data_IF_668420345149
#
_entry.id   IF_668420345149
#
_cell.length_a   1.000
_cell.length_b   1.000
_cell.length_c   1.000
_cell.angle_alpha   90.00
_cell.angle_beta   90.00
_cell.angle_gamma   90.00
#
_symmetry.space_group_name_H-M   'P 1'
#
loop_
_entity.id
_entity.type
_entity.pdbx_description
1 polymer ?
#
# COMPACT_ATOMS: atom_id res chain seq x y z
N UNK A 1 -28.43 10.68 -35.76
CA UNK A 1 -29.17 10.02 -34.04
C UNK A 1 -27.93 8.98 -33.63
N UNK A 2 -27.52 9.67 -32.45
CA UNK A 2 -26.24 9.08 -31.64
C UNK A 2 -27.02 7.61 -30.55
N UNK A 3 -26.42 6.56 -30.77
CA UNK A 3 -27.15 5.56 -30.27
C UNK A 3 -26.67 5.71 -28.29
N UNK A 4 -27.09 5.87 -27.56
CA UNK A 4 -27.16 5.86 -26.22
C UNK A 4 -26.69 4.56 -25.74
N UNK A 5 -25.35 3.75 -24.96
CA UNK A 5 -25.06 2.68 -25.10
C UNK A 5 -25.39 2.96 -23.43
N UNK A 6 -26.98 2.75 -23.01
CA UNK A 6 -27.35 2.17 -21.41
C UNK A 6 -26.36 0.97 -20.55
N UNK A 7 -25.35 1.08 -20.29
CA UNK A 7 -24.51 0.08 -19.56
C UNK A 7 -26.02 -0.09 -18.39
N UNK A 8 -26.08 -1.31 -18.29
CA UNK A 8 -27.44 -1.87 -16.92
C UNK A 8 -26.82 -1.48 -15.56
N UNK A 9 -27.54 -0.61 -15.02
CA UNK A 9 -27.26 -0.10 -13.49
C UNK A 9 -26.77 -1.44 -12.73
N UNK A 10 -26.05 -1.68 -12.24
CA UNK A 10 -25.38 -2.72 -11.02
C UNK A 10 -26.06 -2.36 -9.78
N UNK A 11 -27.49 -3.24 -9.66
CA UNK A 11 -27.66 -3.30 -8.15
C UNK A 11 -26.85 -3.22 -7.50
N UNK A 12 -26.84 -2.18 -6.44
CA UNK A 12 -26.06 -2.17 -5.41
C UNK A 12 -25.87 -3.47 -4.20
N UNK A 13 -24.79 -4.35 -4.44
CA UNK A 13 -24.86 -5.22 -3.27
C UNK A 13 -25.73 -4.95 -1.80
N UNK A 14 -26.07 -6.24 -1.20
CA UNK A 14 -25.77 -5.80 0.50
C UNK A 14 -24.81 -5.74 1.27
N UNK A 15 -25.18 -4.61 1.82
CA UNK A 15 -24.07 -4.20 2.85
C UNK A 15 -23.48 -5.21 3.68
N UNK A 16 -22.41 -5.36 4.20
CA UNK A 16 -21.56 -6.15 5.22
C UNK A 16 -22.26 -6.08 6.25
N UNK A 17 -23.03 -7.13 6.93
CA UNK A 17 -23.66 -7.52 8.20
C UNK A 17 -22.68 -7.31 9.21
N UNK A 18 -21.25 -6.98 9.22
CA UNK A 18 -20.08 -6.74 10.22
C UNK A 18 -20.14 -5.79 10.00
N UNK A 19 -19.68 -4.91 11.45
CA UNK A 19 -19.37 -3.79 11.63
C UNK A 19 -17.90 -3.72 12.05
N UNK A 20 -17.55 -2.80 12.20
CA UNK A 20 -16.00 -2.26 11.92
C UNK A 20 -14.80 -2.69 12.80
N UNK A 21 -15.83 -3.09 14.01
CA UNK A 21 -15.00 -3.17 15.61
C UNK A 21 -14.67 -4.82 15.04
N UNK A 22 -15.65 -5.74 15.12
CA UNK A 22 -15.97 -7.55 14.88
C UNK A 22 -14.48 -7.74 13.25
N UNK A 23 -14.88 -6.43 12.60
CA UNK A 23 -14.08 -7.02 11.53
C UNK A 23 -12.58 -6.91 12.09
N UNK A 24 -11.94 -5.75 12.03
CA UNK A 24 -10.96 -5.59 13.12
C UNK A 24 -10.47 -6.35 13.79
N UNK A 25 -11.45 -7.48 14.76
CA UNK A 25 -10.58 -8.09 15.61
C UNK A 25 -10.88 -9.60 15.08
N UNK A 26 -11.49 -9.83 13.65
CA UNK A 26 -11.62 -10.71 12.39
C UNK A 26 -10.18 -10.56 12.29
N UNK A 27 -9.23 -9.67 11.59
CA UNK A 27 -7.80 -9.52 10.71
C UNK A 27 -7.00 -9.24 12.01
N UNK A 28 -7.24 -8.77 13.40
CA UNK A 28 -6.19 -8.82 13.96
C UNK A 28 -6.05 -10.28 14.45
N UNK A 29 -6.97 -11.07 14.97
CA UNK A 29 -6.93 -12.62 15.20
C UNK A 29 -5.69 -13.63 13.99
N UNK A 30 -6.15 -13.40 12.91
CA UNK A 30 -4.94 -14.33 12.04
C UNK A 30 -3.41 -13.46 11.70
N UNK A 31 -3.60 -12.41 12.60
CA UNK A 31 -1.90 -11.46 12.53
C UNK A 31 -1.46 -12.21 13.44
N UNK A 32 -1.95 -12.09 14.97
CA UNK A 32 -0.96 -12.39 16.63
C UNK A 32 -1.22 -14.08 15.90
N UNK A 33 -1.74 -15.06 15.42
CA UNK A 33 -1.37 -16.50 15.94
C UNK A 33 -2.33 -17.38 17.06
N UNK A 34 -3.20 -15.83 17.52
CA UNK A 34 -3.91 -16.56 18.52
C UNK A 34 -5.11 -17.80 18.33
N UNK A 35 -5.61 -17.24 16.92
CA UNK A 35 -6.20 -18.17 16.13
C UNK A 35 -5.50 -18.82 15.13
N UNK A 36 -5.51 -20.34 14.76
CA UNK A 36 -4.96 -21.17 13.74
C UNK A 36 -5.82 -21.73 12.43
N UNK A 37 -7.08 -21.72 12.91
CA UNK A 37 -8.33 -22.13 12.23
C UNK A 37 -9.58 -20.85 12.75
N UNK A 38 -9.97 -20.89 11.28
CA UNK A 38 -11.43 -20.24 10.65
C UNK A 38 -12.54 -20.43 11.95
N UNK A 39 -12.46 -21.53 13.21
CA UNK A 39 -13.40 -21.84 13.90
C UNK A 39 -12.62 -21.62 14.99
N UNK A 40 -11.59 -20.97 15.67
CA UNK A 40 -10.99 -20.06 16.69
C UNK A 40 -11.05 -18.76 16.22
N UNK A 41 -10.94 -17.98 14.80
CA UNK A 41 -11.10 -16.97 14.56
C UNK A 41 -12.35 -16.38 14.73
N UNK A 42 -13.31 -17.24 14.44
CA UNK A 42 -14.76 -17.21 15.06
C UNK A 42 -15.09 -16.48 16.90
N UNK A 43 -14.43 -17.81 17.53
CA UNK A 43 -14.52 -17.37 18.80
C UNK A 43 -13.94 -16.79 19.23
N UNK A 44 -12.82 -15.85 18.65
CA UNK A 44 -12.09 -14.72 19.15
C UNK A 44 -12.78 -13.66 19.23
N UNK A 45 -13.23 -13.50 17.50
CA UNK A 45 -13.95 -12.58 17.20
C UNK A 45 -15.27 -12.53 18.38
N UNK A 46 -16.23 -13.32 18.69
CA UNK A 46 -16.96 -13.40 20.03
C UNK A 46 -16.86 -13.18 20.78
N UNK A 47 -15.69 -13.22 21.61
CA UNK A 47 -15.09 -13.12 23.01
C UNK A 47 -14.61 -11.70 22.87
N UNK A 48 -14.27 -11.26 22.04
CA UNK A 48 -13.72 -9.47 21.61
C UNK A 48 -15.04 -8.60 21.80
N UNK A 49 -15.96 -9.14 20.97
CA UNK A 49 -17.22 -8.16 20.30
C UNK A 49 -18.80 -8.59 20.64
N UNK A 50 -18.66 -9.92 20.87
CA UNK A 50 -19.90 -10.19 21.03
C UNK A 50 -21.02 -10.92 19.68
N UNK A 51 -20.28 -10.85 18.70
CA UNK A 51 -20.66 -11.07 17.57
C UNK A 51 -19.82 -12.68 16.67
N UNK A 52 -21.03 -13.36 16.76
CA UNK A 52 -20.94 -14.72 16.35
C UNK A 52 -20.80 -14.93 14.67
N UNK A 53 -19.60 -15.32 14.05
CA UNK A 53 -19.45 -15.19 12.91
C UNK A 53 -19.37 -17.04 12.40
N UNK A 54 -20.15 -17.28 11.35
CA UNK A 54 -19.99 -18.69 10.87
C UNK A 54 -19.00 -18.76 10.04
N UNK A 55 -18.31 -20.38 10.08
CA UNK A 55 -17.18 -20.24 9.37
C UNK A 55 -17.06 -19.91 7.67
N UNK A 56 -18.70 -20.52 7.19
CA UNK A 56 -19.01 -19.81 6.05
C UNK A 56 -18.37 -18.26 5.40
N UNK A 57 -19.19 -17.42 6.33
CA UNK A 57 -18.94 -16.19 6.74
C UNK A 57 -17.86 -15.54 6.48
N UNK A 58 -17.02 -15.84 7.62
CA UNK A 58 -15.29 -15.37 7.45
C UNK A 58 -14.88 -16.11 6.26
N UNK A 59 -15.32 -16.77 6.02
CA UNK A 59 -14.76 -17.19 4.33
C UNK A 59 -14.98 -16.70 3.41
N UNK A 60 -16.37 -15.98 3.07
CA UNK A 60 -16.51 -14.95 2.12
C UNK A 60 -15.93 -13.72 2.29
N UNK A 61 -15.83 -13.41 3.67
CA UNK A 61 -15.80 -11.86 3.84
C UNK A 61 -14.22 -11.88 3.39
N UNK A 62 -13.60 -13.05 3.54
CA UNK A 62 -11.98 -13.22 3.48
C UNK A 62 -11.62 -13.03 1.94
N UNK A 63 -12.77 -13.99 1.35
CA UNK A 63 -12.43 -14.27 -0.13
C UNK A 63 -13.27 -12.67 -0.91
N UNK A 64 -14.05 -12.21 0.27
CA UNK A 64 -14.66 -10.66 -0.76
C UNK A 64 -13.00 -9.29 -0.46
N UNK A 65 -12.28 -9.58 0.65
CA UNK A 65 -11.41 -8.63 0.52
C UNK A 65 -10.47 -9.12 0.32
N UNK A 66 -10.01 -10.45 -0.70
CA UNK A 66 -9.17 -11.26 -1.22
C UNK A 66 -7.97 -11.27 -0.31
N UNK A 67 -8.18 -12.31 0.62
CA UNK A 67 -7.03 -12.78 2.01
C UNK A 67 -6.82 -14.16 1.59
N UNK A 68 -6.42 -14.04 0.56
CA UNK A 68 -6.03 -15.32 0.78
C UNK A 68 -4.71 -15.85 1.31
N UNK A 69 -5.08 -16.99 1.97
CA UNK A 69 -4.29 -18.05 2.60
C UNK A 69 -2.80 -18.36 1.74
N UNK A 70 -2.68 -17.31 0.55
CA UNK A 70 -1.21 -17.11 0.74
C UNK A 70 -0.58 -16.80 1.70
N UNK A 71 0.59 -17.20 2.56
CA UNK A 71 1.49 -17.08 3.30
C UNK A 71 1.71 -15.96 3.20
N UNK A 72 1.47 -14.63 3.83
CA UNK A 72 2.33 -13.55 3.75
C UNK A 72 4.06 -13.38 3.75
N UNK A 73 4.50 -13.71 2.51
CA UNK A 73 5.63 -14.03 2.54
C UNK A 73 6.20 -12.66 3.00
N UNK A 74 6.30 -12.33 3.73
CA UNK A 74 6.96 -11.52 4.20
C UNK A 74 8.32 -10.89 3.81
N UNK A 75 8.32 -10.29 2.89
CA UNK A 75 9.73 -10.08 2.13
C UNK A 75 11.10 -9.76 3.07
N UNK A 76 10.49 -9.40 4.01
CA UNK A 76 11.41 -9.18 5.12
C UNK A 76 10.91 -9.35 6.81
N UNK A 77 11.40 -10.88 7.61
CA UNK A 77 10.47 -10.50 9.05
C UNK A 77 9.95 -9.18 9.71
N UNK A 78 11.12 -8.46 9.44
CA UNK A 78 11.09 -7.08 10.39
C UNK A 78 9.12 -6.94 9.89
N UNK A 79 8.36 -6.68 8.36
CA UNK A 79 7.59 -6.75 8.41
C UNK A 79 6.28 -6.89 9.37
N UNK A 80 6.75 -7.79 9.71
CA UNK A 80 5.56 -8.32 10.71
C UNK A 80 5.56 -8.25 11.80
N UNK A 81 6.88 -7.78 12.44
CA UNK A 81 7.26 -6.58 13.90
C UNK A 81 6.93 -5.31 13.98
N UNK A 82 7.15 -4.71 12.77
CA UNK A 82 6.58 -3.61 12.85
C UNK A 82 5.07 -3.06 12.05
N UNK A 83 4.53 -4.21 11.81
CA UNK A 83 2.49 -4.06 11.96
C UNK A 83 2.06 -3.16 12.52
N UNK A 84 2.07 -3.21 13.93
CA UNK A 84 1.34 -2.35 15.31
C UNK A 84 1.95 -0.53 14.46
N UNK A 85 3.20 -0.17 14.52
CA UNK A 85 3.73 0.58 14.26
C UNK A 85 3.32 1.04 12.57
N UNK A 86 3.10 0.54 11.67
CA UNK A 86 2.41 0.83 10.39
C UNK A 86 0.99 0.81 10.66
N UNK A 87 0.21 0.36 11.49
CA UNK A 87 -0.95 1.08 11.54
C UNK A 87 -1.20 2.14 12.42
N UNK A 88 -0.38 2.30 13.00
CA UNK A 88 -0.54 3.68 14.03
C UNK A 88 -0.03 4.78 12.73
N UNK A 89 0.98 4.67 12.04
CA UNK A 89 1.32 5.40 10.92
C UNK A 89 0.08 5.63 9.87
N UNK A 90 -0.65 4.21 9.47
CA UNK A 90 -1.52 4.58 8.31
C UNK A 90 -2.78 5.72 9.25
N UNK A 91 -3.08 5.15 10.90
CA UNK A 91 -4.11 5.50 11.56
C UNK A 91 -3.69 7.37 11.28
N UNK A 92 -2.94 7.76 11.76
CA UNK A 92 -2.38 8.76 12.02
C UNK A 92 -2.28 9.76 10.24
N UNK A 93 -2.03 9.11 9.39
CA UNK A 93 -1.98 9.52 7.86
C UNK A 93 -3.46 9.61 7.32
N UNK A 94 -3.80 8.42 7.74
CA UNK A 94 -5.81 8.68 7.48
C UNK A 94 -6.54 10.47 7.98
N UNK A 95 -6.11 10.43 9.05
CA UNK A 95 -6.72 12.01 10.13
C UNK A 95 -6.30 13.27 8.75
N UNK A 96 -5.68 13.42 8.06
CA UNK A 96 -4.46 14.26 6.86
C UNK A 96 -5.84 14.46 5.60
N UNK A 97 -5.90 15.59 5.12
CA UNK A 97 -6.34 15.73 3.73
C UNK A 97 -5.92 15.39 2.83
N UNK A 98 -5.83 14.44 1.81
CA UNK A 98 -4.68 14.04 0.64
C UNK A 98 -3.87 15.43 -0.20
N UNK A 99 -4.62 16.15 -0.36
CA UNK A 99 -3.83 17.52 -0.76
C UNK A 99 -3.14 18.24 -0.03
N UNK A 100 -2.95 17.89 1.26
CA UNK A 100 -1.74 17.98 2.27
C UNK A 100 -0.47 17.31 2.30
N UNK A 101 -0.58 15.74 1.59
CA UNK A 101 0.38 14.87 1.61
C UNK A 101 1.23 15.04 0.73
N UNK A 102 2.28 15.13 0.81
CA UNK A 102 3.69 14.89 -0.16
C UNK A 102 4.14 13.95 0.14
N UNK A 103 4.53 12.89 -0.80
CA UNK A 103 5.59 11.52 -0.73
C UNK A 103 6.46 12.11 -1.74
N UNK A 104 7.93 11.46 -1.16
CA UNK A 104 9.16 11.57 -1.89
C UNK A 104 10.09 10.33 -1.73
N UNK A 105 10.81 9.85 -2.78
CA UNK A 105 11.25 8.17 -2.85
C UNK A 105 12.62 8.66 -3.62
N UNK A 106 13.63 7.77 -3.39
CA UNK A 106 14.47 8.11 -4.20
C UNK A 106 14.41 6.62 -5.17
N UNK A 107 14.83 7.04 -6.79
CA UNK A 107 14.66 5.56 -7.51
C UNK A 107 16.14 5.86 -8.17
N UNK A 108 16.79 4.57 -8.19
CA UNK A 108 18.27 4.23 -8.79
C UNK A 108 17.90 3.75 -10.39
N UNK A 109 18.28 4.54 -11.01
CA UNK A 109 18.21 3.89 -12.70
C UNK A 109 19.52 3.47 -13.17
N UNK A 110 20.24 2.16 -13.36
CA UNK A 110 21.33 1.76 -13.34
C UNK A 110 21.46 1.77 -15.40
N UNK A 111 22.20 2.70 -16.07
CA UNK A 111 22.46 2.35 -17.41
C UNK A 111 23.55 1.32 -17.58
N UNK A 112 22.98 0.50 -18.90
CA UNK A 112 23.47 -0.53 -19.38
C UNK A 112 23.70 -1.48 -18.45
N UNK A 113 23.16 -2.32 -17.00
CA UNK A 113 22.85 -2.97 -16.50
C UNK A 113 21.97 -4.17 -17.60
N UNK A 114 22.63 -5.19 -17.95
CA UNK A 114 22.25 -6.58 -18.59
C UNK A 114 21.08 -6.84 -17.26
N UNK A 115 19.98 -7.35 -17.11
CA UNK A 115 19.62 -7.81 -15.95
C UNK A 115 19.82 -9.07 -15.18
N UNK A 116 21.04 -8.54 -14.49
CA UNK A 116 21.84 -9.88 -13.62
C UNK A 116 21.99 -8.70 -12.32
N UNK A 117 21.54 -9.38 -11.15
CA UNK A 117 21.45 -9.01 -9.81
C UNK A 117 20.90 -7.74 -8.83
N UNK A 118 20.12 -7.88 -8.79
CA UNK A 118 19.27 -6.50 -7.57
C UNK A 118 20.25 -6.17 -6.63
N UNK A 119 20.48 -4.36 -7.48
CA UNK A 119 20.73 -4.05 -5.71
C UNK A 119 19.84 -3.25 -5.51
N UNK A 120 19.63 -3.28 -4.05
CA UNK A 120 18.93 -2.88 -2.80
C UNK A 120 19.52 -1.59 -2.50
N UNK A 121 19.10 -1.34 -3.32
CA UNK A 121 19.55 0.79 -1.58
C UNK A 121 18.67 0.54 -1.06
N UNK A 122 19.01 0.96 0.59
CA UNK A 122 18.57 0.95 1.70
C UNK A 122 18.01 2.24 1.95
N UNK A 123 16.90 2.50 3.05
CA UNK A 123 16.95 3.52 4.18
C UNK A 123 18.21 4.76 3.98
N UNK A 124 17.83 5.69 3.02
CA UNK A 124 18.74 6.40 3.17
C UNK A 124 18.92 7.46 4.39
N UNK A 125 19.93 7.03 5.27
CA UNK A 125 20.31 8.48 6.82
C UNK A 125 20.16 9.89 6.23
N UNK A 126 20.47 9.98 4.89
CA UNK A 126 20.50 11.58 4.12
C UNK A 126 18.79 11.87 4.61
N UNK A 127 17.97 11.27 4.54
CA UNK A 127 16.80 12.12 4.48
C UNK A 127 16.20 12.40 6.39
N UNK A 128 16.87 12.20 6.94
CA UNK A 128 16.82 12.05 8.25
C UNK A 128 17.84 13.06 9.03
N UNK A 129 19.03 13.73 8.04
CA UNK A 129 20.20 14.53 8.60
C UNK A 129 19.43 15.67 9.01
N UNK A 130 20.26 16.58 10.08
CA UNK A 130 19.96 17.91 10.85
C UNK A 130 19.09 19.12 9.61
N UNK A 131 20.11 18.87 8.52
CA UNK A 131 20.27 20.07 7.18
C UNK A 131 18.86 19.66 6.56
N UNK A 132 18.28 18.37 5.96
CA UNK A 132 16.99 18.19 5.58
C UNK A 132 16.05 18.86 6.61
N UNK A 133 16.16 18.44 8.15
CA UNK A 133 15.10 18.51 8.83
C UNK A 133 14.42 20.42 9.00
N UNK A 134 15.86 21.30 8.84
CA UNK A 134 15.68 22.28 9.09
C UNK A 134 15.35 23.24 7.78
N UNK A 135 15.15 22.03 6.61
CA UNK A 135 14.96 22.71 5.34
C UNK A 135 13.22 22.73 5.78
N UNK A 136 12.56 21.51 5.56
CA UNK A 136 11.44 20.85 5.78
C UNK A 136 10.92 21.95 6.92
N UNK A 137 11.28 22.95 8.20
CA UNK A 137 11.02 23.35 8.97
C UNK A 137 10.65 24.57 8.83
N UNK A 138 12.05 25.17 7.70
CA UNK A 138 11.96 26.50 7.14
C UNK A 138 10.40 26.49 6.31
N UNK A 139 9.77 25.41 5.92
CA UNK A 139 8.47 25.33 5.16
C UNK A 139 7.34 24.97 5.49
N UNK A 140 7.12 25.16 7.14
CA UNK A 140 6.14 24.53 7.56
C UNK A 140 5.95 23.43 7.62
N UNK A 141 6.75 22.58 6.85
CA UNK A 141 6.65 20.56 6.62
C UNK A 141 6.88 19.67 7.68
N UNK A 142 5.93 19.17 8.30
CA UNK A 142 6.30 17.95 9.33
C UNK A 142 6.53 16.57 8.61
N UNK A 143 7.85 16.34 8.38
CA UNK A 143 7.82 15.16 7.90
C UNK A 143 7.64 13.73 9.15
N UNK A 144 6.87 12.63 8.02
CA UNK A 144 6.42 11.66 8.14
C UNK A 144 7.15 10.33 7.66
N UNK A 145 8.24 9.38 8.21
CA UNK A 145 8.63 8.70 8.11
C UNK A 145 7.71 7.23 8.05
N UNK A 146 7.90 6.65 6.62
CA UNK A 146 7.17 5.33 6.31
C UNK A 146 8.20 4.30 7.33
N UNK A 147 7.07 3.56 7.70
CA UNK A 147 7.74 2.54 8.87
C UNK A 147 8.82 1.28 8.04
N UNK A 148 9.69 1.29 8.59
CA UNK A 148 10.39 0.28 8.06
C UNK A 148 10.10 -0.95 7.16
N UNK A 149 10.54 -1.46 5.98
CA UNK A 149 10.56 -2.61 5.39
C UNK A 149 9.10 -2.41 5.21
N UNK A 150 8.52 -1.28 5.01
CA UNK A 150 6.80 -1.91 4.53
C UNK A 150 7.33 -0.78 2.89
N UNK A 151 7.23 -1.30 1.96
CA UNK A 151 7.54 -0.17 0.72
C UNK A 151 5.36 -0.08 0.66
N UNK A 152 4.89 -1.06 0.69
CA UNK A 152 3.49 -0.57 0.14
C UNK A 152 2.84 0.48 0.42
N UNK A 153 3.33 0.72 1.77
CA UNK A 153 3.15 2.14 2.40
C UNK A 153 3.53 3.23 1.55
N UNK A 154 4.07 3.34 0.33
CA UNK A 154 5.17 4.20 0.00
C UNK A 154 4.66 4.80 -1.13
N UNK A 155 3.28 5.60 -1.81
CA UNK A 155 2.37 5.89 -3.24
C UNK A 155 3.55 6.14 -3.94
N UNK A 156 4.79 6.42 -3.47
CA UNK A 156 5.89 6.54 -4.62
C UNK A 156 6.43 5.32 -5.30
N UNK A 157 6.20 4.11 -4.83
CA UNK A 157 6.97 2.97 -5.08
C UNK A 157 5.75 2.24 -6.15
N UNK A 158 4.47 2.73 -5.46
CA UNK A 158 3.38 1.96 -6.50
C UNK A 158 2.86 2.97 -7.82
N UNK A 159 3.17 4.46 -7.80
CA UNK A 159 3.04 5.73 -8.97
C UNK A 159 5.16 5.06 -9.69
N UNK A 160 5.62 5.11 -9.06
CA UNK A 160 7.22 4.50 -9.64
C UNK A 160 7.25 3.29 -10.27
N UNK A 161 6.24 2.49 -10.63
CA UNK A 161 6.36 1.49 -12.26
C UNK A 161 7.05 1.97 -13.19
N UNK A 162 7.38 3.39 -13.02
CA UNK A 162 8.53 3.85 -13.64
C UNK A 162 9.89 3.25 -13.91
N UNK A 163 9.92 2.24 -13.15
CA UNK A 163 11.62 1.43 -12.80
C UNK A 163 10.80 0.46 -14.35
N UNK A 164 9.91 -0.02 -14.10
CA UNK A 164 9.41 -0.92 -15.51
C UNK A 164 9.36 -0.61 -16.62
N UNK A 165 8.75 0.87 -16.26
CA UNK A 165 9.11 1.56 -17.71
C UNK A 165 10.28 1.83 -18.58
N UNK A 166 11.16 2.22 -17.47
CA UNK A 166 12.18 3.26 -18.24
C UNK A 166 12.90 1.60 -18.31
N UNK A 167 12.78 0.78 -17.54
CA UNK A 167 13.86 -0.85 -18.02
C UNK A 167 13.23 -1.38 -19.42
N UNK A 168 12.17 -1.37 -19.85
CA UNK A 168 11.46 -1.43 -21.19
C UNK A 168 12.29 -0.73 -22.44
N UNK A 169 12.31 0.20 -22.20
CA UNK A 169 13.05 1.14 -22.90
C UNK A 169 14.78 1.10 -23.34
N UNK A 170 15.48 0.65 -22.21
CA UNK A 170 16.69 0.25 -22.25
C UNK A 170 17.74 1.19 -22.38
N UNK A 171 17.68 2.29 -21.72
CA UNK A 171 18.72 3.65 -22.02
C UNK A 171 20.02 3.28 -21.73
N UNK A 172 20.64 3.75 -23.01
CA UNK A 172 22.22 3.49 -22.35
C UNK A 172 22.76 4.60 -21.99
N UNK A 173 22.97 5.58 -22.35
CA UNK A 173 23.14 6.65 -21.81
C UNK A 173 22.36 7.75 -20.78
N UNK A 174 22.72 8.84 -20.98
CA UNK A 174 21.94 9.59 -19.08
C UNK A 174 20.79 10.54 -20.09
N UNK A 175 20.78 11.34 -21.11
CA UNK A 175 20.20 12.11 -22.22
C UNK A 175 19.26 11.11 -22.37
N UNK A 176 19.37 9.80 -22.68
CA UNK A 176 18.04 8.89 -22.83
C UNK A 176 17.23 8.46 -21.74
N UNK A 177 17.69 7.93 -20.83
CA UNK A 177 17.24 7.62 -19.23
C UNK A 177 16.21 8.99 -19.37
N UNK A 178 16.67 10.48 -19.34
CA UNK A 178 16.44 11.70 -18.92
C UNK A 178 15.08 12.11 -19.68
N UNK A 179 15.43 11.82 -20.87
CA UNK A 179 14.09 11.44 -22.30
C UNK A 179 13.20 11.17 -21.53
N UNK A 180 13.23 9.25 -21.76
CA UNK A 180 12.48 8.49 -20.70
C UNK A 180 11.79 8.97 -19.74
N UNK A 181 12.40 9.41 -18.57
CA UNK A 181 11.47 9.63 -17.03
C UNK A 181 11.11 10.90 -17.96
N UNK A 182 11.18 11.78 -18.45
CA UNK A 182 10.61 13.17 -18.61
C UNK A 182 8.80 12.35 -19.34
N UNK A 183 9.17 11.62 -20.57
CA UNK A 183 8.30 11.57 -21.12
C UNK A 183 6.97 10.69 -20.28
N UNK A 184 7.79 10.29 -18.95
CA UNK A 184 6.96 9.09 -18.42
C UNK A 184 6.02 10.43 -17.15
N UNK A 185 7.01 11.08 -16.70
CA UNK A 185 6.48 12.37 -15.85
C UNK A 185 5.06 12.55 -16.71
N UNK A 186 5.38 13.08 -17.79
CA UNK A 186 3.86 13.92 -18.54
C UNK A 186 2.81 12.87 -18.58
N UNK A 187 3.09 11.67 -18.77
CA UNK A 187 1.99 10.61 -19.02
C UNK A 187 1.62 10.70 -17.71
N UNK A 188 1.92 10.57 -16.29
CA UNK A 188 1.50 11.04 -14.74
C UNK A 188 1.07 12.07 -14.40
N UNK A 189 1.69 13.44 -15.18
CA UNK A 189 0.95 15.01 -14.97
C UNK A 189 -0.72 14.32 -15.62
N UNK A 190 -1.15 14.22 -16.48
CA UNK A 190 -2.25 14.02 -17.05
C UNK A 190 -2.86 12.57 -15.95
N UNK A 191 -2.88 12.01 -15.38
CA UNK A 191 -3.05 11.20 -14.26
C UNK A 191 -3.40 11.60 -12.96
N UNK A 192 -4.59 11.27 -12.37
CA UNK A 192 -5.09 11.39 -10.82
C UNK A 192 -4.52 10.63 -9.80
N UNK A 193 -2.92 10.90 -9.79
CA UNK A 193 -2.46 10.55 -8.71
C UNK A 193 -2.62 9.92 -7.37
N UNK A 194 -3.90 11.03 -7.15
CA UNK A 194 -4.79 10.66 -5.51
C UNK A 194 -5.34 8.98 -5.13
N UNK A 195 -5.36 8.51 -6.14
CA UNK A 195 -5.73 6.94 -6.23
C UNK A 195 -4.42 6.23 -5.39
N UNK A 196 -3.56 6.55 -5.71
CA UNK A 196 -2.30 5.69 -5.07
C UNK A 196 -2.21 5.81 -3.95
N UNK A 197 -2.16 7.23 -3.35
CA UNK A 197 -2.44 7.39 -2.00
C UNK A 197 -3.68 6.62 -1.12
N UNK A 198 -5.01 6.54 -1.81
CA UNK A 198 -5.91 6.12 -1.59
C UNK A 198 -5.45 4.61 -1.22
N UNK A 199 -5.08 3.87 -2.34
CA UNK A 199 -4.67 2.27 -2.22
C UNK A 199 -3.47 1.93 -1.29
N UNK A 200 -2.27 3.13 -0.98
CA UNK A 200 -1.47 2.85 0.03
C UNK A 200 -2.49 3.01 1.62
N UNK A 201 -3.56 3.78 1.64
CA UNK A 201 -4.11 3.92 3.03
C UNK A 201 -5.57 2.79 3.08
N UNK A 202 -5.88 2.37 2.16
CA UNK A 202 -6.82 1.25 2.12
C UNK A 202 -6.40 0.35 2.74
N UNK A 203 -6.53 -0.12 4.22
CA UNK A 203 -6.40 -1.24 4.61
C UNK A 203 -7.12 -2.59 3.95
N UNK A 204 -7.89 -3.12 3.25
CA UNK A 204 -8.45 -4.11 2.33
C UNK A 204 -7.38 -4.05 1.02
N UNK A 205 -7.06 -2.93 0.55
CA UNK A 205 -6.08 -3.14 -0.51
C UNK A 205 -5.01 -3.69 -0.08
N UNK A 206 -4.29 -3.40 1.47
CA UNK A 206 -3.12 -3.94 1.70
C UNK A 206 -3.00 -5.44 1.60
N UNK A 207 -4.18 -5.95 2.76
CA UNK A 207 -4.83 -7.44 2.75
C UNK A 207 -5.14 -8.36 1.59
N UNK A 208 -5.58 -7.41 0.42
CA UNK A 208 -5.62 -7.87 -0.60
C UNK A 208 -4.95 -8.31 -1.71
N UNK A 209 -3.65 -7.54 -1.55
CA UNK A 209 -2.30 -7.98 -2.05
C UNK A 209 -1.59 -8.73 -1.48
N UNK A 210 -1.45 -9.21 -0.43
CA UNK A 210 -0.73 -10.34 0.67
C UNK A 210 0.49 -9.76 1.29
N UNK A 211 0.73 -7.89 1.26
CA UNK A 211 1.81 -7.51 1.37
C UNK A 211 2.28 -7.42 2.82
#
# INVERSE_FOLDING_TARGET
>A
MEKRNYLPLQKAGSKFKIDRKSFYHLIYSFQTKEAKTLKEVSNYVYKKTGLQLSIPTIYRILRKIKYSHHGIHYRNPKQKQNLAEALEFMEEVSKLSQHLILAADESGYPLNLAPKKRLRFKRLSAHKTKKVREVLDKNNMKPRFIVSANPWLNPTELVFNVKKYVRNQEPKIYEELRKVVDDKIKVLQGEDLRQYFKDCLDFDFILKNGH
#
